data_IF_180907096366
#
_entry.id   IF_180907096366
#
_cell.length_a   1.000
_cell.length_b   1.000
_cell.length_c   1.000
_cell.angle_alpha   90.00
_cell.angle_beta   90.00
_cell.angle_gamma   90.00
#
_symmetry.space_group_name_H-M   'P 1'
#
loop_
_entity.id
_entity.type
_entity.pdbx_description
1 polymer ?
#
# COMPACT_ATOMS: atom_id res chain seq x y z
N UNK A 1 -13.20 13.61 -13.98
CA UNK A 1 -13.70 11.90 -14.30
C UNK A 1 -14.84 11.69 -12.98
N UNK A 2 -15.56 11.36 -13.15
CA UNK A 2 -16.44 10.81 -12.37
C UNK A 2 -16.98 8.73 -11.63
N UNK A 3 -15.85 8.60 -10.49
CA UNK A 3 -16.02 7.61 -10.37
C UNK A 3 -17.80 7.61 -8.99
N UNK A 4 -18.14 6.53 -9.19
CA UNK A 4 -19.57 6.08 -8.35
C UNK A 4 -19.22 7.34 -6.78
N UNK A 5 -20.69 7.82 -6.71
CA UNK A 5 -20.70 8.91 -5.56
C UNK A 5 -21.00 10.29 -6.19
N UNK A 6 -20.56 11.00 -7.29
CA UNK A 6 -20.83 11.88 -7.57
C UNK A 6 -22.13 12.55 -7.90
N UNK A 7 -22.74 12.48 -7.37
CA UNK A 7 -24.64 12.83 -7.62
C UNK A 7 -25.01 13.27 -6.37
N UNK A 8 -24.75 14.61 -6.03
CA UNK A 8 -25.70 15.64 -5.33
C UNK A 8 -25.31 16.82 -5.00
N UNK A 9 -25.76 17.81 -4.89
CA UNK A 9 -25.37 19.41 -4.48
C UNK A 9 -24.89 20.29 -5.80
N UNK A 10 -25.84 20.69 -6.61
CA UNK A 10 -25.80 21.93 -7.54
C UNK A 10 -25.41 23.07 -6.22
N UNK A 11 -24.80 24.03 -6.56
CA UNK A 11 -25.16 25.16 -5.99
C UNK A 11 -24.69 26.31 -6.75
N UNK A 12 -25.19 27.58 -7.71
CA UNK A 12 -24.86 28.52 -8.27
C UNK A 12 -24.01 29.62 -8.17
N UNK A 13 -23.04 30.53 -8.37
CA UNK A 13 -23.13 31.88 -8.77
C UNK A 13 -21.51 31.97 -7.95
N UNK A 14 -20.95 33.19 -8.14
CA UNK A 14 -21.06 33.76 -9.08
C UNK A 14 -19.18 34.78 -9.00
N UNK A 15 -18.34 34.98 -10.02
CA UNK A 15 -18.06 36.12 -10.41
C UNK A 15 -16.70 36.44 -9.43
N UNK A 16 -15.42 36.90 -10.07
CA UNK A 16 -14.42 37.99 -10.12
C UNK A 16 -12.96 36.84 -10.07
N UNK A 17 -12.14 37.89 -10.85
CA UNK A 17 -11.49 38.52 -11.88
C UNK A 17 -9.91 38.67 -11.38
N UNK A 18 -8.89 38.59 -12.53
CA UNK A 18 -8.00 38.98 -12.61
C UNK A 18 -6.72 37.48 -12.03
N UNK A 19 -5.73 37.40 -12.90
CA UNK A 19 -4.77 38.34 -13.74
C UNK A 19 -3.21 38.12 -13.10
N UNK A 20 -2.57 37.43 -13.74
CA UNK A 20 -0.77 37.58 -13.58
C UNK A 20 -0.54 36.14 -13.99
N UNK A 21 0.27 36.52 -14.91
CA UNK A 21 1.32 35.06 -15.43
C UNK A 21 3.06 35.20 -14.84
N UNK A 22 3.60 34.13 -14.67
CA UNK A 22 4.97 34.31 -14.59
C UNK A 22 5.46 33.22 -15.67
N UNK A 23 6.60 33.09 -16.04
CA UNK A 23 7.51 32.66 -16.98
C UNK A 23 7.69 31.20 -16.73
N UNK A 24 7.71 30.23 -17.90
CA UNK A 24 8.62 28.97 -17.92
C UNK A 24 10.41 29.46 -18.18
N UNK A 25 11.36 28.93 -17.75
CA UNK A 25 12.86 28.64 -18.23
C UNK A 25 12.80 27.40 -18.80
N UNK A 26 13.43 27.45 -20.06
CA UNK A 26 14.44 27.03 -20.69
C UNK A 26 15.05 24.95 -20.34
N UNK A 27 14.68 24.87 -21.21
CA UNK A 27 15.48 23.27 -21.53
C UNK A 27 16.94 23.21 -21.46
N UNK A 28 17.10 21.80 -20.91
CA UNK A 28 18.71 21.51 -21.17
C UNK A 28 18.93 20.12 -22.01
N UNK A 29 19.22 20.06 -22.96
CA UNK A 29 20.09 19.11 -23.56
C UNK A 29 20.50 18.23 -23.18
N UNK A 30 20.32 16.88 -23.15
CA UNK A 30 21.45 15.45 -23.68
C UNK A 30 22.42 15.73 -23.26
N UNK A 31 22.85 14.29 -22.92
CA UNK A 31 23.93 13.23 -24.31
C UNK A 31 23.06 11.92 -23.55
N UNK A 32 22.84 11.45 -25.25
CA UNK A 32 22.34 10.07 -25.40
C UNK A 32 23.58 8.84 -25.02
N UNK A 33 23.17 8.13 -24.72
CA UNK A 33 23.73 6.73 -24.51
C UNK A 33 23.33 5.76 -25.80
N UNK A 34 23.55 5.35 -26.18
CA UNK A 34 23.03 4.42 -27.46
C UNK A 34 23.99 3.05 -26.83
N UNK A 35 22.72 1.90 -26.61
CA UNK A 35 22.98 0.24 -26.30
C UNK A 35 22.54 -0.07 -27.07
N UNK A 36 23.49 -0.88 -28.45
CA UNK A 36 23.12 -1.94 -29.25
C UNK A 36 22.64 -2.73 -28.73
N UNK A 37 21.62 -3.33 -29.37
CA UNK A 37 20.58 -4.91 -28.86
C UNK A 37 21.71 -5.93 -29.43
N UNK A 38 22.17 -7.20 -28.17
CA UNK A 38 22.61 -8.23 -29.11
C UNK A 38 22.32 -8.98 -30.08
N UNK A 39 23.02 -9.37 -31.46
CA UNK A 39 22.43 -10.25 -32.30
C UNK A 39 21.41 -11.85 -31.95
N UNK A 40 20.40 -11.91 -32.54
CA UNK A 40 20.13 -13.23 -32.53
C UNK A 40 20.38 -14.08 -33.15
N UNK A 41 19.95 -15.53 -32.84
CA UNK A 41 20.78 -16.56 -33.76
C UNK A 41 19.85 -17.33 -34.52
N UNK A 42 19.70 -17.84 -35.81
CA UNK A 42 19.66 -18.01 -36.93
C UNK A 42 18.69 -18.85 -37.79
N UNK A 43 17.94 -18.53 -38.15
CA UNK A 43 16.75 -19.32 -39.09
C UNK A 43 16.93 -20.63 -39.44
N UNK A 44 15.27 -21.21 -38.84
CA UNK A 44 14.88 -22.78 -39.59
C UNK A 44 13.76 -23.05 -39.35
N UNK A 45 13.28 -23.10 -40.60
CA UNK A 45 11.79 -24.31 -40.31
C UNK A 45 10.66 -23.03 -40.92
N UNK A 46 10.44 -22.61 -41.82
CA UNK A 46 8.66 -22.86 -43.18
C UNK A 46 7.67 -23.16 -42.58
N UNK A 47 6.55 -22.33 -42.71
CA UNK A 47 5.67 -23.45 -43.43
C UNK A 47 4.22 -23.87 -42.20
N UNK A 48 3.64 -22.87 -42.13
CA UNK A 48 1.69 -22.69 -42.80
C UNK A 48 0.67 -23.04 -41.83
N UNK A 49 -0.18 -22.13 -41.14
CA UNK A 49 -1.22 -22.23 -40.46
C UNK A 49 -1.74 -20.80 -39.86
N UNK A 50 -2.85 -20.40 -40.43
CA UNK A 50 -3.34 -18.83 -39.98
C UNK A 50 -4.24 -19.05 -38.67
N UNK A 51 -3.86 -17.95 -37.94
CA UNK A 51 -4.73 -17.82 -36.95
C UNK A 51 -6.28 -17.28 -37.00
N UNK A 52 -7.60 -18.05 -36.64
CA UNK A 52 -8.58 -17.97 -36.59
C UNK A 52 -8.67 -17.04 -34.84
N UNK A 53 -9.73 -16.25 -34.61
CA UNK A 53 -9.70 -15.96 -33.67
C UNK A 53 -10.31 -17.14 -32.94
N UNK A 54 -10.16 -17.20 -30.94
CA UNK A 54 -11.11 -17.95 -30.96
C UNK A 54 -12.88 -17.86 -30.51
N UNK A 55 -13.53 -18.93 -30.84
CA UNK A 55 -15.01 -18.84 -30.85
C UNK A 55 -15.41 -18.78 -29.49
N UNK A 56 -16.44 -17.84 -29.74
CA UNK A 56 -17.72 -17.74 -28.33
C UNK A 56 -18.10 -19.04 -27.77
N UNK A 57 -18.03 -19.49 -26.53
CA UNK A 57 -18.69 -20.15 -25.76
C UNK A 57 -20.24 -20.76 -26.14
N UNK A 58 -20.59 -21.70 -25.99
CA UNK A 58 -22.16 -21.86 -26.46
C UNK A 58 -23.13 -21.22 -25.61
N UNK A 59 -24.27 -21.00 -26.30
CA UNK A 59 -25.50 -20.42 -25.50
C UNK A 59 -26.03 -21.58 -24.74
N UNK A 60 -26.15 -22.17 -23.69
CA UNK A 60 -26.93 -22.97 -23.35
C UNK A 60 -27.03 -23.56 -21.63
N UNK A 61 -27.83 -23.18 -20.11
CA UNK A 61 -28.29 -24.44 -20.01
C UNK A 61 -27.54 -24.47 -18.26
N UNK A 62 -28.48 -23.59 -17.70
CA UNK A 62 -28.71 -24.32 -16.16
C UNK A 62 -27.75 -23.53 -14.99
N UNK A 63 -28.21 -22.47 -14.16
CA UNK A 63 -28.50 -22.00 -12.99
C UNK A 63 -27.31 -23.27 -12.16
N UNK A 64 -26.20 -22.59 -11.80
CA UNK A 64 -25.63 -23.39 -10.69
C UNK A 64 -24.58 -22.22 -10.17
N UNK A 65 -25.09 -21.19 -9.28
CA UNK A 65 -24.75 -20.28 -8.36
C UNK A 65 -23.69 -21.50 -7.39
N UNK A 66 -22.78 -21.90 -7.79
CA UNK A 66 -21.50 -22.36 -7.08
C UNK A 66 -21.00 -21.28 -6.20
N UNK A 67 -21.36 -20.30 -5.33
CA UNK A 67 -20.76 -19.66 -4.20
C UNK A 67 -19.81 -20.21 -3.26
N UNK A 68 -18.69 -20.17 -3.57
CA UNK A 68 -17.41 -20.85 -3.24
C UNK A 68 -17.36 -20.03 -1.72
N UNK A 69 -18.39 -20.36 -0.84
CA UNK A 69 -18.04 -19.67 0.85
C UNK A 69 -16.62 -20.06 1.07
N UNK A 70 -16.12 -18.76 2.25
CA UNK A 70 -15.23 -19.57 3.11
C UNK A 70 -15.78 -20.70 3.86
N UNK A 71 -14.54 -21.43 3.88
CA UNK A 71 -15.16 -22.63 5.09
C UNK A 71 -13.71 -22.13 6.04
N UNK A 72 -13.82 -21.49 6.77
CA UNK A 72 -12.53 -21.38 7.95
C UNK A 72 -11.92 -22.56 8.30
N UNK A 73 -10.48 -22.95 8.46
CA UNK A 73 -9.93 -23.93 9.00
C UNK A 73 -10.67 -24.77 10.31
N UNK A 74 -11.10 -25.98 10.14
CA UNK A 74 -11.48 -26.51 11.26
C UNK A 74 -10.93 -26.66 12.49
N UNK A 75 -10.90 -25.69 13.30
CA UNK A 75 -10.14 -25.73 14.74
C UNK A 75 -9.74 -24.60 15.30
N UNK A 76 -9.63 -24.30 16.46
CA UNK A 76 -9.16 -23.19 17.56
C UNK A 76 -7.52 -22.89 16.49
N UNK A 77 -8.07 -21.48 16.00
CA UNK A 77 -6.78 -20.67 15.20
C UNK A 77 -6.52 -19.45 16.60
N UNK A 78 -5.26 -19.81 17.13
CA UNK A 78 -4.97 -18.86 18.07
C UNK A 78 -5.04 -19.10 19.66
N UNK A 79 -5.21 -18.40 20.91
CA UNK A 79 -5.16 -19.08 22.10
C UNK A 79 -6.04 -18.59 22.62
N UNK A 80 -7.13 -19.46 23.38
CA UNK A 80 -8.49 -19.30 24.08
C UNK A 80 -8.40 -17.80 24.68
N UNK A 81 -7.49 -17.54 25.24
CA UNK A 81 -7.89 -15.89 26.36
C UNK A 81 -7.65 -15.29 25.38
N UNK A 82 -8.37 -14.84 23.92
CA UNK A 82 -8.61 -13.93 23.42
C UNK A 82 -10.23 -13.77 22.95
N UNK A 83 -10.65 -14.82 23.82
CA UNK A 83 -12.69 -14.61 23.97
C UNK A 83 -12.72 -13.68 25.06
N UNK A 84 -12.57 -13.40 25.66
CA UNK A 84 -12.60 -13.48 27.08
C UNK A 84 -12.95 -11.88 27.34
N UNK A 85 -11.96 -10.45 26.79
CA UNK A 85 -11.52 -9.58 27.01
C UNK A 85 -12.47 -8.53 26.14
N UNK A 86 -13.45 -7.52 26.72
CA UNK A 86 -13.70 -6.49 25.85
C UNK A 86 -12.53 -5.09 26.20
N UNK A 87 -11.86 -5.45 25.00
CA UNK A 87 -10.96 -3.79 24.76
C UNK A 87 -11.57 -3.12 24.05
N UNK A 88 -11.76 -1.89 25.55
CA UNK A 88 -12.41 -0.59 24.69
C UNK A 88 -11.50 0.17 23.32
N UNK A 89 -11.83 0.22 22.53
CA UNK A 89 -10.99 1.69 21.88
C UNK A 89 -11.00 2.96 22.38
N UNK A 90 -10.20 2.88 22.87
CA UNK A 90 -9.97 4.43 23.16
C UNK A 90 -8.51 4.96 23.43
N UNK A 91 -7.95 5.04 22.02
CA UNK A 91 -6.79 5.53 21.71
C UNK A 91 -6.63 6.81 22.07
N UNK A 92 -5.03 7.36 22.42
CA UNK A 92 -4.74 8.03 22.93
C UNK A 92 -3.56 8.77 21.44
N UNK A 93 -3.95 9.88 20.93
CA UNK A 93 -3.46 10.30 19.83
C UNK A 93 -2.03 10.90 21.13
N UNK A 94 -0.48 11.58 20.03
CA UNK A 94 0.33 12.09 20.74
C UNK A 94 1.08 13.08 19.82
N UNK A 95 2.26 13.38 19.83
CA UNK A 95 3.28 14.02 18.97
C UNK A 95 4.15 13.59 18.81
N UNK A 96 4.41 13.30 17.55
CA UNK A 96 5.96 13.09 16.81
C UNK A 96 6.77 14.53 16.14
N UNK A 97 7.44 14.45 17.46
CA UNK A 97 8.30 15.90 17.36
C UNK A 97 7.37 16.72 17.34
N UNK A 98 7.29 17.83 16.97
CA UNK A 98 6.21 19.29 16.48
C UNK A 98 5.12 18.72 16.04
N UNK A 99 4.51 17.58 15.58
CA UNK A 99 3.59 17.26 14.74
C UNK A 99 2.45 16.28 15.37
N UNK A 100 1.47 16.84 16.06
CA UNK A 100 0.49 15.97 16.50
C UNK A 100 -0.22 14.60 15.43
N UNK A 101 -0.08 13.73 16.15
CA UNK A 101 -1.00 12.23 15.34
C UNK A 101 -2.02 12.41 16.38
N UNK A 102 -3.04 11.49 16.06
CA UNK A 102 -4.82 11.23 15.69
C UNK A 102 -4.83 9.51 15.53
N UNK A 103 -5.21 8.71 15.95
CA UNK A 103 -6.11 7.50 16.05
C UNK A 103 -7.59 7.79 15.48
N UNK A 104 -7.83 7.57 14.49
CA UNK A 104 -9.48 7.99 14.16
C UNK A 104 -10.12 7.42 15.06
N UNK A 105 -11.16 7.98 14.69
CA UNK A 105 -12.61 7.65 15.88
C UNK A 105 -13.02 6.05 15.15
N UNK A 106 -12.81 6.04 13.70
CA UNK A 106 -13.67 4.86 12.52
C UNK A 106 -14.92 5.43 12.68
N UNK A 107 -16.02 6.22 13.41
CA UNK A 107 -17.06 7.01 13.04
C UNK A 107 -17.11 7.68 11.87
N UNK A 108 -16.48 7.79 11.12
CA UNK A 108 -16.97 8.87 9.61
C UNK A 108 -16.76 7.93 8.50
N UNK A 109 -16.77 8.22 7.18
CA UNK A 109 -17.33 8.02 5.97
C UNK A 109 -16.20 6.77 6.05
N UNK A 110 -16.48 5.48 5.21
CA UNK A 110 -16.01 4.35 4.92
C UNK A 110 -16.08 4.34 3.43
N UNK A 111 -14.35 4.36 3.03
CA UNK A 111 -14.11 4.30 1.02
C UNK A 111 -13.36 3.71 1.12
N UNK A 112 -13.14 2.28 -0.15
CA UNK A 112 -12.13 1.41 0.03
C UNK A 112 -11.89 1.33 -1.66
N UNK A 113 -10.74 1.12 -2.03
CA UNK A 113 -10.13 1.01 -3.16
C UNK A 113 -9.49 -1.00 -3.16
N UNK A 114 -10.33 -1.74 -3.96
CA UNK A 114 -9.50 -2.91 -3.97
C UNK A 114 -8.78 -3.05 -5.79
N UNK A 115 -7.78 -3.68 -5.41
CA UNK A 115 -6.96 -3.80 -6.75
C UNK A 115 -6.74 -5.26 -7.30
N UNK A 116 -6.84 -5.92 -7.83
CA UNK A 116 -6.46 -7.58 -8.29
C UNK A 116 -5.96 -7.61 -9.55
N UNK A 117 -4.74 -8.16 -9.93
CA UNK A 117 -4.30 -8.33 -10.99
C UNK A 117 -4.01 -9.15 -11.79
N UNK A 118 -4.47 -10.20 -12.13
CA UNK A 118 -3.68 -11.40 -13.25
C UNK A 118 -2.85 -11.27 -14.01
N UNK A 119 -2.57 -10.57 -14.76
CA UNK A 119 -1.77 -10.44 -15.87
C UNK A 119 -2.29 -11.03 -17.16
N UNK A 120 -3.42 -11.50 -17.60
CA UNK A 120 -3.61 -12.70 -17.95
C UNK A 120 -3.21 -12.27 -19.89
N UNK A 121 -2.71 -13.33 -20.28
CA UNK A 121 -2.05 -13.33 -21.64
C UNK A 121 -0.50 -12.95 -21.27
N UNK A 122 -0.35 -12.54 -20.38
CA UNK A 122 1.24 -11.97 -19.99
C UNK A 122 2.08 -12.87 -19.24
N UNK A 123 3.75 -12.66 -19.76
CA UNK A 123 4.13 -13.23 -18.45
C UNK A 123 4.65 -12.95 -17.19
N UNK A 124 4.22 -13.93 -16.81
CA UNK A 124 4.05 -13.95 -14.81
C UNK A 124 2.36 -14.21 -14.56
N UNK A 125 1.98 -14.22 -15.56
CA UNK A 125 0.45 -14.67 -15.06
C UNK A 125 -0.53 -15.12 -13.83
N UNK A 126 -0.94 -14.29 -13.21
CA UNK A 126 -1.54 -15.13 -11.52
C UNK A 126 -2.70 -15.60 -11.86
N UNK A 127 -2.90 -16.01 -10.44
CA UNK A 127 -4.30 -17.21 -10.75
C UNK A 127 -5.28 -16.25 -9.45
N UNK A 128 -4.91 -15.57 -8.54
CA UNK A 128 -5.41 -15.74 -7.32
C UNK A 128 -6.14 -13.87 -6.71
N UNK A 129 -5.19 -13.15 -7.59
CA UNK A 129 -5.42 -11.56 -7.33
C UNK A 129 -6.95 -10.98 -7.40
N UNK A 130 -7.44 -11.90 -8.03
CA UNK A 130 -8.99 -11.31 -8.53
C UNK A 130 -9.85 -12.21 -7.07
N UNK A 131 -8.94 -13.17 -6.67
CA UNK A 131 -10.27 -13.69 -5.41
C UNK A 131 -9.55 -13.09 -4.25
N UNK A 132 -8.50 -12.43 -4.48
CA UNK A 132 -8.28 -11.80 -3.24
C UNK A 132 -9.18 -10.65 -2.95
N UNK A 133 -9.32 -9.96 -4.28
CA UNK A 133 -10.22 -8.62 -4.22
C UNK A 133 -11.66 -9.59 -3.64
N UNK A 134 -11.88 -10.25 -3.94
CA UNK A 134 -13.53 -10.63 -3.80
C UNK A 134 -13.77 -10.82 -2.60
N UNK A 135 -12.63 -11.57 -1.73
CA UNK A 135 -12.59 -12.21 -0.54
C UNK A 135 -12.54 -10.60 0.18
N UNK A 136 -11.63 -9.78 0.38
CA UNK A 136 -11.49 -8.62 0.66
C UNK A 136 -12.72 -7.35 0.34
N UNK A 137 -13.43 -7.61 -0.25
CA UNK A 137 -14.81 -6.91 -1.29
C UNK A 137 -15.75 -7.38 0.03
N UNK A 138 -15.90 -8.96 -0.15
CA UNK A 138 -17.06 -9.24 0.55
C UNK A 138 -16.67 -9.14 2.73
N UNK A 139 -15.79 -9.09 3.28
CA UNK A 139 -14.84 -9.07 4.25
C UNK A 139 -15.70 -7.30 4.54
N UNK A 140 -15.11 -6.13 3.46
CA UNK A 140 -15.03 -4.85 3.79
C UNK A 140 -17.13 -4.44 4.13
N UNK A 141 -17.82 -5.30 3.24
CA UNK A 141 -19.06 -5.10 3.54
C UNK A 141 -19.90 -5.48 4.86
N UNK A 142 -19.32 -6.71 5.16
CA UNK A 142 -19.37 -6.79 6.50
C UNK A 142 -19.20 -5.89 7.45
N UNK A 143 -18.16 -5.18 7.33
CA UNK A 143 -18.03 -3.76 8.24
C UNK A 143 -18.39 -2.45 7.58
N UNK A 144 -19.71 -2.76 6.98
CA UNK A 144 -20.16 -1.47 6.70
C UNK A 144 -19.50 -0.48 5.44
N UNK A 145 -18.74 -0.88 4.89
CA UNK A 145 -18.47 -0.56 3.58
C UNK A 145 -19.51 -0.89 2.45
N UNK A 146 -19.97 -0.37 1.54
CA UNK A 146 -21.18 -0.05 0.94
C UNK A 146 -20.59 -0.07 -0.75
N UNK A 147 -20.95 -1.03 -1.24
CA UNK A 147 -20.95 -1.01 -2.43
C UNK A 147 -20.58 0.09 -3.90
N UNK A 148 -21.17 1.80 -3.17
CA UNK A 148 -21.35 3.11 -3.99
C UNK A 148 -19.82 3.12 -3.64
N UNK A 149 -19.29 2.90 -2.50
CA UNK A 149 -18.18 3.50 -1.74
C UNK A 149 -16.70 2.80 -1.62
N UNK A 150 -17.11 1.78 -3.01
CA UNK A 150 -15.59 0.95 -3.17
C UNK A 150 -16.03 1.26 -4.74
N UNK A 151 -13.88 1.04 -4.92
CA UNK A 151 -13.63 1.28 -5.78
C UNK A 151 -12.84 -0.46 -6.45
N UNK A 152 -13.11 -1.03 -7.38
CA UNK A 152 -12.85 -2.15 -7.25
C UNK A 152 -11.92 -1.82 -9.09
N UNK A 153 -10.74 -2.17 -9.50
CA UNK A 153 -9.96 -2.47 -10.36
C UNK A 153 -9.75 -4.10 -10.48
N UNK A 154 -10.12 -4.66 -11.35
CA UNK A 154 -9.41 -6.06 -11.71
C UNK A 154 -9.46 -5.88 -13.35
N UNK A 155 -8.20 -6.76 -13.70
CA UNK A 155 -8.11 -7.38 -15.60
C UNK A 155 -8.88 -8.49 -16.23
N UNK A 156 -10.30 -8.61 -15.26
CA UNK A 156 -11.30 -9.87 -15.85
C UNK A 156 -12.36 -8.17 -16.06
N UNK A 157 -12.44 -7.42 -15.68
CA UNK A 157 -13.72 -6.69 -16.46
C UNK A 157 -14.04 -6.11 -17.29
N UNK A 158 -14.83 -5.68 -17.88
CA UNK A 158 -15.66 -5.37 -19.11
C UNK A 158 -15.48 -3.57 -19.43
N UNK A 159 -15.80 -2.91 -18.01
CA UNK A 159 -15.94 -1.42 -17.98
C UNK A 159 -14.24 -0.97 -18.19
N UNK A 160 -13.59 -0.59 -19.40
CA UNK A 160 -12.12 0.34 -19.13
C UNK A 160 -11.90 0.94 -17.99
N UNK A 161 -12.55 1.91 -17.47
CA UNK A 161 -12.46 2.21 -16.21
C UNK A 161 -11.99 1.54 -14.82
N UNK A 162 -12.41 0.02 -14.80
CA UNK A 162 -12.24 -0.80 -14.19
C UNK A 162 -10.97 -1.65 -14.44
N UNK A 163 -10.09 -0.95 -15.30
CA UNK A 163 -9.06 -2.23 -15.82
C UNK A 163 -7.96 -1.40 -15.14
N UNK A 164 -7.16 -2.46 -14.19
CA UNK A 164 -6.24 -1.27 -13.40
C UNK A 164 -4.74 -1.08 -14.17
N UNK A 165 -5.05 -0.52 -15.36
CA UNK A 165 -3.88 0.72 -15.68
C UNK A 165 -3.30 1.58 -14.65
N UNK A 166 -1.97 2.17 -14.83
CA UNK A 166 -1.56 3.37 -14.45
C UNK A 166 -2.23 4.01 -13.94
N UNK A 167 -2.49 4.78 -15.56
CA UNK A 167 -3.84 5.68 -14.74
C UNK A 167 -4.99 5.61 -14.22
N UNK A 168 -5.69 4.45 -14.07
CA UNK A 168 -7.22 4.16 -13.19
C UNK A 168 -6.36 3.93 -12.18
N UNK A 169 -5.35 3.27 -11.76
CA UNK A 169 -4.71 3.01 -10.58
C UNK A 169 -4.87 4.38 -9.71
N UNK A 170 -4.05 4.97 -10.40
CA UNK A 170 -3.82 6.52 -9.68
C UNK A 170 -4.44 7.05 -9.76
N UNK A 171 -5.52 7.80 -10.68
CA UNK A 171 -7.04 8.18 -10.57
C UNK A 171 -7.81 7.79 -9.10
N UNK A 172 -7.72 6.47 -9.49
CA UNK A 172 -8.80 5.75 -7.73
C UNK A 172 -8.57 6.27 -6.86
N UNK A 173 -6.87 5.60 -6.51
CA UNK A 173 -5.91 6.49 -5.65
C UNK A 173 -6.33 7.66 -4.69
N UNK A 174 -6.20 8.66 -5.86
CA UNK A 174 -6.73 10.06 -5.66
C UNK A 174 -8.16 10.31 -5.14
N UNK A 175 -9.01 9.20 -5.79
CA UNK A 175 -10.46 9.18 -5.45
C UNK A 175 -10.66 8.59 -3.97
N UNK A 176 -10.14 7.77 -3.73
CA UNK A 176 -9.80 6.92 -2.54
C UNK A 176 -9.62 8.45 -1.51
N UNK A 177 -8.97 9.20 -1.54
CA UNK A 177 -8.23 9.44 -0.17
C UNK A 177 -9.00 11.57 -0.06
N UNK A 178 -9.35 11.42 -1.64
CA UNK A 178 -10.45 13.27 -1.42
C UNK A 178 -11.39 13.38 -0.83
N UNK A 179 -11.36 14.23 -0.12
CA UNK A 179 -12.59 14.76 0.87
C UNK A 179 -12.56 14.38 2.23
N UNK A 180 -10.84 13.19 2.75
CA UNK A 180 -11.28 12.38 3.47
C UNK A 180 -10.88 13.12 4.73
N UNK A 181 -11.88 13.35 6.10
CA UNK A 181 -11.88 13.92 7.31
C UNK A 181 -11.60 13.28 8.39
N UNK A 182 -11.02 13.68 9.53
CA UNK A 182 -10.95 13.29 10.83
C UNK A 182 -12.30 12.22 11.24
N UNK A 183 -11.85 11.17 11.73
CA UNK A 183 -13.16 9.87 12.06
C UNK A 183 -13.26 9.20 10.62
N UNK A 184 -12.73 9.52 9.41
CA UNK A 184 -13.20 8.47 8.50
C UNK A 184 -12.13 7.29 8.41
N UNK A 185 -12.92 6.36 7.65
CA UNK A 185 -11.73 4.98 7.67
C UNK A 185 -11.85 4.56 5.93
N UNK A 186 -10.41 4.41 5.29
CA UNK A 186 -10.30 4.22 4.27
C UNK A 186 -9.60 2.70 4.30
N UNK A 187 -9.76 2.24 3.42
CA UNK A 187 -9.15 0.67 3.13
C UNK A 187 -8.71 0.53 1.48
N UNK A 188 -7.58 0.13 1.90
CA UNK A 188 -6.66 0.18 0.25
C UNK A 188 -6.18 -1.91 0.40
N UNK A 189 -6.37 -2.21 -1.21
CA UNK A 189 -5.78 -3.56 -0.99
C UNK A 189 -5.29 -3.54 -2.40
N UNK A 190 -4.01 -4.26 -2.53
CA UNK A 190 -3.46 -4.60 -3.44
C UNK A 190 -2.90 -6.03 -4.03
N UNK A 191 -3.59 -6.77 -4.72
CA UNK A 191 -3.08 -8.20 -5.02
C UNK A 191 -2.35 -8.54 -6.43
N UNK A 192 -1.06 -8.56 -6.31
CA UNK A 192 -0.25 -8.72 -7.98
C UNK A 192 0.96 -8.89 -7.78
N UNK A 193 1.85 -8.48 -8.96
CA UNK A 193 3.28 -8.29 -8.60
C UNK A 193 3.81 -6.77 -8.07
N UNK A 194 4.84 -7.37 -7.05
CA UNK A 194 5.59 -6.52 -6.60
C UNK A 194 6.91 -6.22 -7.40
N UNK A 195 7.63 -5.25 -7.68
CA UNK A 195 8.87 -4.94 -8.06
C UNK A 195 10.23 -3.72 -7.50
N UNK A 196 11.12 -3.81 -8.05
CA UNK A 196 11.79 -2.64 -7.16
C UNK A 196 12.60 -2.14 -8.38
N UNK A 197 12.78 -1.02 -8.27
CA UNK A 197 12.86 0.12 -8.79
C UNK A 197 14.20 1.18 -8.63
N UNK A 198 15.22 1.29 -9.19
CA UNK A 198 16.59 1.66 -8.37
C UNK A 198 15.87 3.49 -7.79
N UNK A 199 15.88 3.48 -6.63
CA UNK A 199 16.06 4.78 -5.90
C UNK A 199 16.86 5.54 -6.12
N UNK A 200 16.04 7.11 -5.78
CA UNK A 200 16.76 8.08 -6.74
C UNK A 200 17.01 9.03 -5.51
N UNK A 201 16.10 9.09 -4.58
CA UNK A 201 16.52 9.80 -2.87
C UNK A 201 17.07 8.35 -2.33
N UNK A 202 17.90 8.87 -1.39
CA UNK A 202 19.01 8.53 -0.31
C UNK A 202 18.29 8.29 0.79
N UNK A 203 16.89 7.63 0.73
CA UNK A 203 16.16 7.11 1.65
C UNK A 203 15.94 5.62 1.88
N UNK A 204 16.47 4.81 0.91
CA UNK A 204 16.26 3.38 0.88
C UNK A 204 17.88 2.95 1.49
N UNK A 205 17.16 1.95 2.40
CA UNK A 205 18.28 1.36 3.01
C UNK A 205 19.28 0.34 2.22
N UNK A 206 18.70 -0.25 1.19
CA UNK A 206 19.14 -1.05 0.27
C UNK A 206 19.10 -0.60 -1.09
N UNK A 207 18.63 0.88 -1.15
CA UNK A 207 18.91 1.60 -2.60
C UNK A 207 17.94 1.37 -3.73
N UNK A 208 16.83 0.63 -3.30
CA UNK A 208 15.66 0.59 -4.16
C UNK A 208 14.40 0.85 -3.66
N UNK A 209 13.65 1.41 -4.59
CA UNK A 209 12.06 1.70 -4.30
C UNK A 209 11.46 0.63 -4.74
N UNK A 210 10.53 -0.09 -3.90
CA UNK A 210 9.34 -0.80 -3.95
C UNK A 210 8.21 -0.39 -4.98
N UNK A 211 7.94 -1.05 -5.59
CA UNK A 211 6.72 -0.99 -6.75
C UNK A 211 5.54 -1.90 -6.77
N UNK A 212 4.45 -1.13 -7.28
CA UNK A 212 3.09 -1.87 -7.37
C UNK A 212 3.38 -2.00 -9.11
N UNK A 213 2.89 -2.90 -10.01
CA UNK A 213 2.88 -3.25 -11.21
C UNK A 213 1.94 -3.23 -11.76
N UNK A 214 1.20 -2.06 -12.13
CA UNK A 214 -0.24 -2.16 -13.34
C UNK A 214 -0.25 -2.73 -14.74
N UNK A 215 -0.98 -3.10 -14.60
CA UNK A 215 -1.35 -3.98 -15.91
C UNK A 215 -0.78 -3.41 -17.50
N UNK A 216 -0.46 -2.35 -17.15
CA UNK A 216 -0.46 -1.92 -18.61
C UNK A 216 1.79 -1.54 -18.54
N UNK A 217 2.28 -1.67 -17.45
CA UNK A 217 3.56 -1.30 -16.67
C UNK A 217 4.21 -1.32 -17.90
N UNK A 218 4.36 -1.95 -18.96
CA UNK A 218 5.47 -2.22 -20.04
C UNK A 218 5.57 -0.93 -20.84
N UNK A 219 4.07 -0.47 -20.98
CA UNK A 219 3.94 1.31 -21.46
C UNK A 219 4.28 2.17 -21.17
N UNK A 220 3.09 2.05 -19.63
CA UNK A 220 3.43 2.86 -18.95
C UNK A 220 4.41 3.58 -17.59
N UNK A 221 4.63 2.42 -17.45
CA UNK A 221 5.70 2.30 -16.30
C UNK A 221 5.39 1.66 -14.92
N UNK A 222 6.11 1.42 -13.68
CA UNK A 222 5.89 0.75 -12.49
C UNK A 222 5.07 1.86 -11.29
N UNK A 223 4.21 1.37 -10.56
CA UNK A 223 4.37 3.03 -9.64
C UNK A 223 5.38 2.73 -7.92
N UNK A 224 5.80 3.38 -8.23
CA UNK A 224 6.91 3.45 -6.73
C UNK A 224 5.92 3.93 -5.38
N UNK A 225 6.46 3.39 -4.80
CA UNK A 225 6.09 3.36 -2.67
C UNK A 225 6.24 5.06 -2.86
N UNK A 226 7.06 5.80 -3.47
CA UNK A 226 7.51 7.24 -3.00
C UNK A 226 5.94 8.08 -3.42
N UNK A 227 5.44 7.78 -4.75
CA UNK A 227 3.97 7.74 -5.68
C UNK A 227 3.18 7.86 -4.76
N UNK A 228 2.80 6.59 -4.41
CA UNK A 228 2.02 5.54 -3.54
C UNK A 228 2.30 6.38 -2.11
N UNK A 229 2.86 6.94 -1.45
CA UNK A 229 3.53 7.70 -0.16
C UNK A 229 2.51 9.55 -0.58
N UNK A 230 3.28 9.84 -1.63
CA UNK A 230 2.41 11.34 -1.60
C UNK A 230 0.86 11.47 -2.28
N UNK A 231 0.22 10.18 -2.47
CA UNK A 231 -1.01 10.40 -3.21
C UNK A 231 -1.78 10.03 -1.62
N UNK A 232 -1.44 8.53 -1.47
CA UNK A 232 -2.45 8.18 -0.36
C UNK A 232 -2.19 8.62 1.31
N UNK A 233 -0.77 8.80 1.55
CA UNK A 233 -0.62 8.71 3.09
C UNK A 233 -0.43 10.58 3.46
N UNK A 234 0.61 11.30 2.69
CA UNK A 234 0.48 12.89 2.76
C UNK A 234 -0.41 13.96 2.99
N UNK A 235 -1.86 13.87 1.94
CA UNK A 235 -2.68 14.32 1.75
C UNK A 235 -3.83 13.93 2.72
N UNK A 236 -3.51 12.88 4.03
CA UNK A 236 -4.73 12.77 4.81
C UNK A 236 -4.79 13.60 6.03
N UNK A 237 -6.21 14.15 6.71
CA UNK A 237 -6.34 14.53 7.95
C UNK A 237 -5.49 14.15 9.03
N UNK A 238 -5.28 15.04 10.16
CA UNK A 238 -5.27 13.92 10.81
C UNK A 238 -6.32 13.05 11.93
N UNK A 239 -5.99 12.04 12.25
CA UNK A 239 -7.39 11.40 12.90
C UNK A 239 -8.09 10.43 11.51
N UNK A 240 -7.59 10.98 10.50
CA UNK A 240 -8.28 9.77 9.11
C UNK A 240 -7.24 8.47 9.27
N UNK A 241 -8.66 7.28 9.30
CA UNK A 241 -7.50 6.25 9.10
C UNK A 241 -7.44 5.70 7.45
N UNK A 242 -5.99 5.33 7.19
CA UNK A 242 -5.71 4.50 6.01
C UNK A 242 -5.83 3.29 6.53
N UNK A 243 -6.17 1.87 6.29
CA UNK A 243 -5.70 0.52 6.21
C UNK A 243 -5.25 0.00 5.29
N UNK A 244 -4.47 -0.61 4.87
CA UNK A 244 -3.35 -0.58 3.80
C UNK A 244 -2.90 -2.62 3.73
N UNK A 245 -3.63 -3.34 3.19
CA UNK A 245 -3.03 -4.84 2.86
C UNK A 245 -2.27 -4.65 1.65
N UNK A 246 -0.97 -5.35 1.24
CA UNK A 246 -0.28 -5.74 0.02
C UNK A 246 0.20 -7.27 0.34
N UNK A 247 -0.59 -7.57 -1.30
CA UNK A 247 -0.34 -9.53 -1.42
C UNK A 247 0.55 -8.81 -2.52
N UNK A 248 1.77 -8.49 -2.11
CA UNK A 248 3.13 -8.33 -3.40
C UNK A 248 4.08 -9.00 -2.90
N UNK A 249 4.80 -9.38 -3.28
CA UNK A 249 6.30 -9.69 -3.04
C UNK A 249 7.07 -8.19 -2.93
N UNK A 250 8.27 -7.89 -1.28
CA UNK A 250 8.74 -6.80 -1.37
C UNK A 250 8.13 -5.79 -1.27
N UNK A 251 6.57 -5.81 -0.83
CA UNK A 251 6.08 -4.72 -0.19
C UNK A 251 6.04 -4.17 1.30
N UNK A 252 7.59 -4.12 2.10
CA UNK A 252 7.76 -4.18 3.01
C UNK A 252 7.78 -3.19 3.68
N UNK A 253 7.64 -1.83 2.53
CA UNK A 253 8.12 -0.57 2.79
C UNK A 253 6.81 0.24 1.38
N UNK A 254 6.45 -0.27 1.06
CA UNK A 254 5.06 0.34 0.14
C UNK A 254 4.51 1.56 0.24
N UNK A 255 4.67 2.21 1.20
CA UNK A 255 4.05 3.76 1.61
C UNK A 255 5.02 4.09 2.74
N UNK A 256 6.11 4.15 2.33
CA UNK A 256 7.23 4.37 3.10
C UNK A 256 6.95 5.30 4.63
N UNK A 257 6.34 3.81 5.45
CA UNK A 257 5.87 4.13 6.64
C UNK A 257 6.83 4.12 7.68
N UNK A 258 6.91 5.21 8.57
CA UNK A 258 8.39 5.20 9.42
C UNK A 258 8.51 4.02 10.67
N UNK A 259 7.55 3.86 11.17
CA UNK A 259 7.39 2.39 12.39
C UNK A 259 7.11 1.04 11.65
N UNK A 260 7.92 0.54 12.15
CA UNK A 260 7.86 -1.39 11.57
C UNK A 260 7.43 -2.34 13.20
N UNK A 261 6.31 -2.79 13.00
CA UNK A 261 6.08 -4.03 14.51
C UNK A 261 6.61 -5.36 13.22
N UNK A 262 7.24 -5.95 14.26
CA UNK A 262 7.25 -7.60 14.29
C UNK A 262 6.45 -8.19 15.24
N UNK A 263 6.24 -9.60 15.17
CA UNK A 263 5.23 -10.45 16.00
C UNK A 263 5.55 -10.23 17.49
N UNK A 264 7.41 -9.96 17.66
CA UNK A 264 7.31 -9.88 19.11
C UNK A 264 6.55 -8.92 19.73
N UNK A 265 5.99 -7.67 19.32
CA UNK A 265 5.72 -7.00 19.62
C UNK A 265 6.52 -5.85 20.11
N UNK A 266 7.92 -5.93 19.28
CA UNK A 266 8.89 -5.17 19.58
C UNK A 266 9.21 -4.15 18.33
N UNK A 267 8.89 -2.64 18.29
CA UNK A 267 9.27 -2.01 17.01
C UNK A 267 10.30 -1.94 16.42
N UNK A 268 11.08 -2.61 15.30
CA UNK A 268 11.84 -2.28 14.55
C UNK A 268 12.65 -0.88 14.71
N UNK A 269 12.97 -0.17 16.28
CA UNK A 269 13.55 0.76 16.55
C UNK A 269 15.19 1.15 16.10
N UNK A 270 15.62 1.37 15.78
CA UNK A 270 16.95 1.66 15.52
C UNK A 270 17.36 2.47 16.70
N UNK A 271 18.41 2.24 16.95
CA UNK A 271 19.17 2.91 18.36
C UNK A 271 18.97 4.52 18.00
N UNK A 272 17.90 5.36 18.54
CA UNK A 272 18.13 6.70 18.07
C UNK A 272 17.90 7.39 19.63
N UNK A 273 18.98 7.09 20.58
CA UNK A 273 19.14 8.07 21.68
C UNK A 273 20.65 8.38 22.25
N UNK A 274 21.70 8.05 21.48
CA UNK A 274 23.22 8.72 21.98
C UNK A 274 23.00 10.04 20.70
N UNK A 275 22.55 10.57 19.76
CA UNK A 275 23.14 11.74 19.06
C UNK A 275 22.21 12.74 18.82
N UNK A 276 21.19 12.77 18.87
CA UNK A 276 20.83 13.58 18.54
C UNK A 276 20.84 15.38 19.21
N UNK A 277 21.60 14.77 20.27
CA UNK A 277 22.11 16.65 21.13
C UNK A 277 22.85 17.27 20.75
N UNK A 278 23.79 16.73 19.40
CA UNK A 278 24.85 17.60 18.72
C UNK A 278 24.20 18.29 17.57
N UNK A 279 23.20 17.76 17.03
CA UNK A 279 22.87 18.27 15.70
C UNK A 279 21.87 19.24 15.38
N UNK A 280 20.90 19.47 16.72
CA UNK A 280 19.83 20.40 16.75
C UNK A 280 20.48 21.42 16.98
N UNK A 281 21.61 21.60 17.78
CA UNK A 281 22.36 22.63 18.29
C UNK A 281 23.12 24.02 17.13
N UNK A 282 23.42 23.30 16.45
CA UNK A 282 23.68 23.66 14.95
C UNK A 282 22.63 24.71 14.02
N UNK A 283 21.94 23.62 13.85
CA UNK A 283 20.85 23.88 12.95
C UNK A 283 19.56 25.14 14.14
N UNK A 284 19.69 25.19 15.34
CA UNK A 284 19.23 26.34 15.77
C UNK A 284 19.86 27.62 16.09
N UNK A 285 21.31 27.14 15.87
CA UNK A 285 21.97 28.37 15.78
C UNK A 285 21.94 29.00 14.26
N UNK A 286 21.84 28.48 13.03
CA UNK A 286 21.64 28.67 12.15
C UNK A 286 20.22 29.50 11.30
N UNK A 287 19.44 28.79 12.47
CA UNK A 287 18.44 30.10 12.20
C UNK A 287 18.10 31.03 13.04
N UNK A 288 18.69 30.83 14.36
CA UNK A 288 18.92 32.26 14.77
C UNK A 288 19.63 33.44 13.99
N UNK A 289 20.95 33.10 13.06
CA UNK A 289 21.61 34.14 11.96
C UNK A 289 20.91 34.44 10.80
N UNK A 290 19.58 33.57 10.64
CA UNK A 290 18.66 33.71 9.20
C UNK A 290 19.59 33.69 7.92
N UNK A 291 20.61 32.50 8.50
CA UNK A 291 21.67 31.73 7.01
C UNK A 291 20.58 30.82 6.68
N UNK A 292 19.79 31.18 5.78
CA UNK A 292 18.83 29.92 4.68
C UNK A 292 19.91 29.06 4.15
N UNK A 293 20.97 29.66 3.56
CA UNK A 293 21.98 28.91 2.73
C UNK A 293 22.86 27.99 3.75
N UNK A 294 23.11 28.13 4.68
CA UNK A 294 23.92 27.35 5.42
C UNK A 294 22.99 26.12 6.13
N UNK A 295 21.80 26.85 6.46
CA UNK A 295 20.84 25.49 6.67
C UNK A 295 20.72 24.39 5.69
N UNK A 296 20.52 25.33 4.33
CA UNK A 296 20.62 24.10 3.33
C UNK A 296 21.96 23.08 3.23
N UNK A 297 23.05 23.94 3.41
CA UNK A 297 24.41 23.47 3.04
C UNK A 297 24.26 22.05 4.05
N UNK A 298 24.33 22.48 5.18
CA UNK A 298 23.92 21.56 6.81
C UNK A 298 23.14 20.37 6.67
N UNK A 299 21.65 20.74 5.90
CA UNK A 299 21.31 19.33 5.68
C UNK A 299 21.75 18.46 4.34
N UNK A 300 22.32 19.16 3.57
CA UNK A 300 23.24 18.51 2.60
C UNK A 300 24.62 17.96 2.74
N UNK A 301 25.49 18.30 3.31
CA UNK A 301 26.20 17.65 4.08
C UNK A 301 26.30 16.44 5.12
N UNK A 302 24.94 16.46 6.07
CA UNK A 302 25.22 15.41 6.88
C UNK A 302 24.43 14.09 5.89
N UNK A 303 23.91 14.48 5.07
CA UNK A 303 23.31 13.75 3.83
C UNK A 303 24.34 12.97 3.36
N UNK A 304 25.31 13.38 2.99
CA UNK A 304 25.96 13.35 2.20
C UNK A 304 27.28 12.22 2.99
N UNK A 305 26.98 12.02 4.28
CA UNK A 305 28.31 11.27 4.98
C UNK A 305 28.30 10.03 6.17
N UNK A 306 26.86 10.42 6.16
CA UNK A 306 26.12 8.70 6.69
C UNK A 306 25.90 7.40 6.16
N UNK A 307 27.00 7.00 5.92
CA UNK A 307 27.09 5.63 4.98
C UNK A 307 26.58 4.61 6.11
N UNK A 308 25.31 5.09 6.91
CA UNK A 308 25.55 3.68 7.22
C UNK A 308 23.48 3.50 8.24
N UNK A 309 22.77 2.71 7.69
CA UNK A 309 21.62 2.49 7.50
C UNK A 309 20.77 3.17 8.41
N UNK A 310 21.26 3.99 9.92
CA UNK A 310 21.00 4.74 10.33
C UNK A 310 20.15 6.16 9.77
N UNK A 311 20.96 6.81 8.67
CA UNK A 311 20.42 7.59 7.96
C UNK A 311 19.22 7.80 7.56
N UNK A 312 19.14 6.45 6.79
CA UNK A 312 17.77 6.07 5.64
C UNK A 312 16.62 6.31 6.82
N UNK A 313 16.56 5.76 7.68
CA UNK A 313 15.44 5.41 8.60
C UNK A 313 14.79 6.47 9.34
N UNK A 314 16.10 7.68 9.79
CA UNK A 314 15.97 9.26 10.55
C UNK A 314 15.42 10.12 9.36
N UNK A 315 15.35 10.10 7.93
CA UNK A 315 14.94 10.67 6.89
C UNK A 315 13.58 10.12 6.79
N UNK A 316 13.41 8.91 6.58
CA UNK A 316 11.72 8.27 6.41
C UNK A 316 11.21 9.03 7.56
N UNK A 317 11.34 9.16 9.00
CA UNK A 317 11.05 9.33 9.94
C UNK A 317 10.50 10.99 9.84
N UNK A 318 11.82 11.73 9.50
CA UNK A 318 11.34 13.00 9.48
C UNK A 318 10.69 13.97 8.27
N UNK A 319 10.29 13.12 7.55
CA UNK A 319 10.13 13.13 6.26
C UNK A 319 8.59 12.05 5.27
N UNK A 320 8.25 11.30 6.06
CA UNK A 320 6.94 10.64 5.97
C UNK A 320 6.16 10.27 7.20
N UNK A 321 6.49 10.77 8.11
CA UNK A 321 5.52 10.41 9.52
C UNK A 321 4.52 11.53 9.32
N UNK A 322 2.99 10.81 9.99
CA UNK A 322 2.07 11.64 9.22
C UNK A 322 1.24 11.84 10.63
N UNK A 323 0.43 12.83 10.21
CA UNK A 323 -0.71 13.13 11.66
C UNK A 323 -2.15 12.00 11.81
N UNK A 324 -1.86 11.31 10.47
CA UNK A 324 -3.26 10.82 9.84
C UNK A 324 -2.93 9.15 10.58
N UNK A 325 -3.82 8.40 10.59
CA UNK A 325 -4.25 6.95 11.23
C UNK A 325 -3.97 6.17 10.27
N UNK A 326 -2.26 5.60 9.56
CA UNK A 326 -1.96 4.89 8.27
C UNK A 326 -1.40 3.63 9.17
N UNK A 327 -1.85 2.39 8.90
CA UNK A 327 -1.59 1.35 8.99
C UNK A 327 -1.43 -0.15 7.85
N UNK A 328 -0.24 -0.09 7.78
CA UNK A 328 -0.43 -1.03 6.67
C UNK A 328 -0.15 -2.48 7.10
N UNK A 329 -0.66 -3.63 6.66
CA UNK A 329 -0.03 -5.25 6.95
C UNK A 329 0.47 -5.60 4.79
N UNK A 330 1.74 -6.39 5.37
CA UNK A 330 1.93 -6.92 4.08
C UNK A 330 3.19 -7.89 4.64
N UNK A 331 3.17 -9.13 3.68
CA UNK A 331 3.94 -10.41 3.90
C UNK A 331 5.22 -10.52 3.59
N UNK A 332 6.24 -9.98 4.33
CA UNK A 332 7.65 -10.06 3.97
C UNK A 332 8.29 -11.92 3.52
N UNK A 333 9.10 -11.94 2.47
CA UNK A 333 9.47 -13.14 2.68
C UNK A 333 11.13 -12.68 3.24
N UNK A 334 11.13 -13.67 4.02
CA UNK A 334 12.60 -14.15 4.63
C UNK A 334 13.43 -14.53 3.72
N UNK A 335 14.23 -14.25 2.73
CA UNK A 335 15.21 -14.86 2.00
C UNK A 335 15.07 -15.85 1.04
N UNK A 336 14.61 -15.52 -0.50
CA UNK A 336 15.11 -16.93 -1.52
C UNK A 336 14.11 -17.96 -1.78
N UNK A 337 13.61 -17.89 -2.81
CA UNK A 337 12.98 -18.55 -3.81
C UNK A 337 11.40 -18.51 -3.68
N UNK A 338 10.48 -18.16 -4.54
CA UNK A 338 9.03 -18.79 -4.98
C UNK A 338 9.20 -20.19 -5.25
N UNK A 339 8.40 -20.36 -3.87
CA UNK A 339 7.57 -21.79 -4.37
C UNK A 339 6.31 -21.28 -3.79
N UNK A 340 4.96 -21.81 -4.88
CA UNK A 340 3.91 -20.90 -4.97
C UNK A 340 3.15 -21.88 -4.00
N UNK A 341 3.07 -20.47 -3.48
CA UNK A 341 1.64 -20.86 -2.48
C UNK A 341 0.49 -21.14 -2.94
N UNK A 342 0.04 -22.43 -3.04
CA UNK A 342 -0.97 -23.36 -3.37
C UNK A 342 -2.48 -23.78 -2.25
N UNK A 343 -3.30 -23.16 -2.07
CA UNK A 343 -4.39 -23.45 -1.21
C UNK A 343 -5.51 -23.72 -1.93
N UNK A 344 -6.23 -24.74 -2.54
CA UNK A 344 -7.31 -25.54 -3.26
C UNK A 344 -6.59 -25.44 -4.64
N UNK A 345 -5.32 -25.69 -4.71
CA UNK A 345 -5.05 -25.47 -6.34
C UNK A 345 -5.07 -24.05 -7.12
N UNK A 346 -5.37 -23.04 -6.11
CA UNK A 346 -5.41 -21.89 -6.48
C UNK A 346 -4.23 -20.65 -5.93
N UNK A 347 -3.53 -19.86 -6.41
CA UNK A 347 -2.34 -18.85 -6.12
C UNK A 347 -3.05 -18.04 -5.29
N UNK A 348 -3.09 -17.86 -3.71
CA UNK A 348 -4.00 -16.61 -3.32
C UNK A 348 -2.64 -15.81 -2.03
N UNK A 349 -3.22 -14.64 -2.19
CA UNK A 349 -2.90 -13.33 -1.45
C UNK A 349 -2.52 -13.91 0.04
N UNK A 350 -1.30 -14.46 0.49
CA UNK A 350 -1.26 -15.21 1.85
C UNK A 350 -1.92 -14.03 3.13
N UNK A 351 -1.10 -12.77 2.63
CA UNK A 351 -1.63 -12.24 3.89
C UNK A 351 -2.84 -11.39 3.90
N UNK A 352 -3.28 -11.10 2.77
CA UNK A 352 -5.06 -11.31 3.18
C UNK A 352 -5.88 -12.42 3.29
N UNK A 353 -5.20 -13.42 2.97
CA UNK A 353 -6.18 -14.45 3.46
C UNK A 353 -5.74 -14.83 4.69
N UNK A 354 -4.63 -14.81 5.00
CA UNK A 354 -4.77 -14.80 7.06
C UNK A 354 -5.17 -13.62 7.73
N UNK A 355 -5.24 -12.62 7.24
CA UNK A 355 -5.79 -11.20 8.10
C UNK A 355 -7.13 -12.00 8.02
N UNK A 356 -7.81 -11.92 6.86
CA UNK A 356 -9.43 -12.82 6.42
C UNK A 356 -9.77 -12.80 7.38
N UNK A 357 -8.71 -14.36 7.39
CA UNK A 357 -9.08 -15.25 8.41
C UNK A 357 -9.41 -15.32 10.08
N UNK A 358 -8.26 -14.72 10.29
CA UNK A 358 -8.13 -14.27 11.63
C UNK A 358 -9.76 -13.39 11.97
N UNK A 359 -9.83 -12.31 11.43
CA UNK A 359 -10.34 -10.98 11.54
C UNK A 359 -11.85 -11.38 11.44
N UNK A 360 -12.19 -12.70 10.81
CA UNK A 360 -13.45 -13.15 10.64
C UNK A 360 -13.79 -14.01 11.63
N UNK A 361 -12.76 -14.53 12.46
CA UNK A 361 -13.21 -16.10 13.52
C UNK A 361 -13.14 -15.06 14.81
N UNK A 362 -12.31 -14.21 14.86
CA UNK A 362 -11.91 -13.01 16.18
C UNK A 362 -11.93 -11.64 15.48
N UNK A 363 -12.97 -10.96 15.82
CA UNK A 363 -13.26 -9.62 15.07
C UNK A 363 -12.78 -8.49 16.22
N UNK A 364 -12.55 -9.00 17.79
CA UNK A 364 -11.70 -8.00 18.92
C UNK A 364 -10.55 -8.80 19.26
N UNK A 365 -9.59 -7.64 18.48
CA UNK A 365 -7.89 -8.38 18.36
C UNK A 365 -7.10 -6.86 18.49
N UNK A 366 -6.66 -6.86 19.67
CA UNK A 366 -4.99 -6.08 19.88
C UNK A 366 -4.50 -6.11 18.64
N UNK A 367 -3.85 -5.05 18.40
CA UNK A 367 -2.52 -5.25 17.20
C UNK A 367 -2.19 -6.14 17.36
N UNK A 368 -1.38 -6.11 18.39
CA UNK A 368 -0.03 -7.66 19.14
C UNK A 368 -1.13 -9.09 18.72
N UNK A 369 -2.17 -8.91 19.45
CA UNK A 369 -2.93 -10.27 19.27
C UNK A 369 -3.40 -10.21 17.52
N UNK A 370 -4.05 -9.72 17.07
CA UNK A 370 -4.14 -9.65 15.21
C UNK A 370 -3.01 -9.96 14.13
N UNK A 371 -1.84 -9.41 15.24
CA UNK A 371 -0.13 -9.40 14.69
C UNK A 371 0.53 -11.20 14.15
N UNK A 372 0.25 -11.65 15.69
CA UNK A 372 0.51 -13.12 15.74
C UNK A 372 -0.58 -14.22 15.79
N UNK A 373 -1.73 -14.01 15.72
CA UNK A 373 -2.96 -14.84 15.03
C UNK A 373 -2.54 -14.84 13.19
N UNK A 374 -2.42 -13.53 12.68
CA UNK A 374 -1.99 -13.58 11.32
C UNK A 374 -0.74 -14.36 11.04
N UNK A 375 0.46 -13.90 12.03
CA UNK A 375 1.64 -14.91 12.02
C UNK A 375 1.53 -16.50 11.91
N UNK A 376 0.41 -16.85 13.11
CA UNK A 376 0.22 -18.31 12.96
C UNK A 376 -0.41 -18.76 11.62
N UNK A 377 -1.69 -18.45 11.26
CA UNK A 377 -1.93 -18.78 9.98
C UNK A 377 -1.22 -18.85 8.78
N UNK A 378 -0.48 -17.85 8.87
CA UNK A 378 0.90 -17.57 7.49
C UNK A 378 1.67 -18.83 8.02
N UNK A 379 2.54 -19.04 8.96
CA UNK A 379 3.09 -20.17 9.38
C UNK A 379 3.11 -21.89 9.24
N UNK A 380 1.56 -21.64 9.32
CA UNK A 380 0.91 -23.44 9.21
C UNK A 380 1.18 -23.54 7.47
N UNK A 381 1.05 -22.61 6.56
CA UNK A 381 1.06 -22.95 5.18
C UNK A 381 1.80 -21.83 4.22
N UNK A 382 2.81 -21.09 4.78
CA UNK A 382 3.09 -20.17 4.05
C UNK A 382 4.54 -19.84 4.44
N UNK A 383 5.87 -19.87 4.44
CA UNK A 383 6.67 -18.83 4.46
C UNK A 383 7.19 -17.44 4.90
N UNK A 384 6.21 -17.28 4.21
CA UNK A 384 5.93 -14.98 4.34
C UNK A 384 5.87 -15.02 5.99
N UNK A 385 6.17 -14.35 6.71
CA UNK A 385 5.89 -13.35 8.10
C UNK A 385 5.31 -12.21 7.78
N UNK A 386 4.31 -12.03 8.84
CA UNK A 386 3.63 -10.46 8.57
C UNK A 386 4.26 -9.68 8.99
N UNK A 387 4.39 -8.14 8.65
CA UNK A 387 4.43 -7.17 9.03
C UNK A 387 3.80 -6.26 9.27
N UNK A 388 4.06 -5.18 10.11
CA UNK A 388 2.90 -4.10 10.22
C UNK A 388 3.65 -2.92 10.21
N UNK A 389 3.47 -2.23 9.89
CA UNK A 389 3.82 -0.93 9.46
C UNK A 389 2.96 0.40 9.56
N UNK A 390 3.51 0.94 10.38
CA UNK A 390 2.28 2.62 10.72
C UNK A 390 2.93 4.13 10.32
N UNK A 391 2.50 5.33 10.43
CA UNK A 391 2.53 6.50 10.00
C UNK A 391 2.90 6.96 11.51
N UNK A 392 2.60 6.77 12.64
CA UNK A 392 2.95 6.98 13.94
C UNK A 392 3.03 5.61 15.05
N UNK A 393 3.74 6.05 16.12
CA UNK A 393 3.57 4.96 17.35
C UNK A 393 2.57 4.36 17.56
N UNK A 394 2.33 3.18 17.63
CA UNK A 394 0.82 2.57 17.74
C UNK A 394 1.13 1.51 19.16
N UNK A 395 0.37 1.85 20.21
CA UNK A 395 -0.21 0.97 20.88
C UNK A 395 -1.03 -0.33 20.79
N UNK A 396 0.37 -1.18 21.04
CA UNK A 396 0.03 -2.65 20.43
C UNK A 396 -1.04 -3.76 21.02
N UNK A 397 -1.70 -3.17 22.04
CA UNK A 397 -2.36 -3.80 23.25
C UNK A 397 -3.68 -2.82 22.64
N UNK A 398 -3.89 -1.47 22.15
CA UNK A 398 -5.35 -1.06 21.32
C UNK A 398 -5.85 -2.25 20.24
N UNK A 399 -6.91 -2.37 20.95
CA UNK A 399 -8.16 -2.70 20.14
C UNK A 399 -7.80 -2.31 18.54
N UNK A 400 -7.65 -3.29 17.60
CA UNK A 400 -7.65 -3.08 16.18
C UNK A 400 -8.98 -3.24 15.36
N UNK A 401 -9.04 -2.60 14.60
CA UNK A 401 -10.55 -1.68 14.03
C UNK A 401 -10.24 -1.24 12.74
N UNK A 402 -11.64 -2.18 11.92
CA UNK A 402 -11.29 -1.71 10.39
C UNK A 402 -13.03 -1.15 10.26
#
# INVERSE_FOLDING_TARGET
MAYPGQGGHHYQSTHGGGGGGFPAPHGYAQPGYGYAPPSGPPQGYQSGGGYAPPMQPPPGGVQGQMGYGFAPPSGPIGPPEYATNHVNYNPQGGMIGNQRYEYSSMQGKRKALLIGINYFGQNGELRGCINDVRNVQNFLRQRGYKDDDMVVLTDDQRDARSIPTRQNMTAAMHWLVRGAQPGDALFFHYSGHGGQAKATQGDEADGYNETIIPLDYQQAGQIEDDELHAIMVRPLPVGCRLTAIFDSCHSGTALDLPYVYTTSGNVKEPNVIAGVGKGIMGAAMNYARGDVLGMAKGLFSTFTTAKNTSGAEEVTKQTRSSGADVVMLSGCKDSQTSADATEAGKATGACSFAFLSVMNQYPQLTYKQMLNAVRDVLASKYSQKPQLSSSHPIDMDLLFVV
#
